data_IF_491533255188
#
_entry.id   IF_491533255188
#
_cell.length_a   1.000
_cell.length_b   1.000
_cell.length_c   1.000
_cell.angle_alpha   90.00
_cell.angle_beta   90.00
_cell.angle_gamma   90.00
#
_symmetry.space_group_name_H-M   'P 1'
#
loop_
_entity.id
_entity.type
_entity.pdbx_description
1 polymer ?
#
# COMPACT_ATOMS: atom_id res chain seq x y z
N UNK A 1 -5.96 20.73 -15.74
CA UNK A 1 -7.20 20.06 -15.67
C UNK A 1 -7.52 19.17 -14.22
N UNK A 2 -8.01 19.57 -13.31
CA UNK A 2 -8.33 19.35 -11.91
C UNK A 2 -8.85 17.68 -11.55
N UNK A 3 -7.88 17.11 -11.04
CA UNK A 3 -8.34 15.47 -10.62
C UNK A 3 -9.76 15.24 -9.69
N UNK A 4 -10.33 14.62 -10.62
CA UNK A 4 -11.98 14.58 -9.96
C UNK A 4 -12.25 13.04 -10.04
N UNK A 5 -12.97 12.51 -8.82
CA UNK A 5 -13.68 11.25 -9.00
C UNK A 5 -14.95 11.38 -8.92
N UNK A 6 -15.60 12.25 -9.14
CA UNK A 6 -17.23 12.03 -9.87
C UNK A 6 -17.75 10.46 -9.94
N UNK A 7 -18.31 10.04 -9.66
CA UNK A 7 -19.03 8.70 -9.71
C UNK A 7 -18.17 7.50 -9.41
N UNK A 8 -17.08 7.63 -8.97
CA UNK A 8 -15.87 7.04 -8.37
C UNK A 8 -16.64 6.31 -7.15
N UNK A 9 -16.26 4.88 -6.75
CA UNK A 9 -16.48 4.25 -5.52
C UNK A 9 -14.74 4.00 -5.10
N UNK A 10 -14.63 4.36 -3.91
CA UNK A 10 -13.12 4.34 -3.10
C UNK A 10 -13.50 3.48 -1.70
N UNK A 11 -12.35 2.89 -1.81
CA UNK A 11 -12.40 1.84 0.01
C UNK A 11 -11.26 2.03 0.15
N UNK A 12 -10.90 2.68 1.45
CA UNK A 12 -10.05 3.34 1.62
C UNK A 12 -9.68 2.24 3.58
N UNK A 13 -8.98 1.30 3.41
CA UNK A 13 -8.79 0.50 4.56
C UNK A 13 -7.58 1.22 5.82
N UNK A 14 -7.96 0.44 6.90
CA UNK A 14 -7.07 1.84 7.98
C UNK A 14 -7.20 3.24 8.07
N UNK A 15 -8.80 3.98 7.85
CA UNK A 15 -8.91 5.06 7.39
C UNK A 15 -9.42 6.17 8.63
N UNK A 16 -9.74 5.49 9.79
CA UNK A 16 -9.71 5.98 10.74
C UNK A 16 -9.01 6.55 11.58
N UNK A 17 -7.81 7.10 10.93
CA UNK A 17 -6.89 8.20 11.49
C UNK A 17 -5.43 7.96 10.67
N UNK A 18 -4.48 9.07 10.57
CA UNK A 18 -3.20 9.06 10.28
C UNK A 18 -3.50 9.26 8.74
N UNK A 19 -2.29 8.81 7.73
CA UNK A 19 -2.45 8.20 6.42
C UNK A 19 -3.68 7.94 5.80
N UNK A 20 -4.77 7.47 6.49
CA UNK A 20 -5.79 6.52 5.70
C UNK A 20 -6.92 7.93 5.93
N UNK A 21 -6.91 8.21 6.73
CA UNK A 21 -7.94 9.36 7.48
C UNK A 21 -7.37 10.97 5.96
N UNK A 22 -6.39 10.66 5.77
CA UNK A 22 -6.33 11.65 4.69
C UNK A 22 -6.51 11.57 3.50
N UNK A 23 -6.05 10.01 3.10
CA UNK A 23 -6.75 9.81 1.66
C UNK A 23 -8.18 9.64 1.27
N UNK A 24 -9.04 9.39 2.54
CA UNK A 24 -10.45 9.18 2.41
C UNK A 24 -10.82 10.61 2.26
N UNK A 25 -10.84 11.64 3.40
CA UNK A 25 -11.06 12.89 3.23
C UNK A 25 -10.92 13.46 1.71
N UNK A 26 -9.70 13.27 0.90
CA UNK A 26 -9.43 13.78 -0.22
C UNK A 26 -10.06 13.60 -0.90
N UNK A 27 -9.74 11.86 -0.76
CA UNK A 27 -10.99 11.39 -2.34
C UNK A 27 -12.33 12.04 -2.54
N UNK A 28 -13.05 11.77 -0.89
CA UNK A 28 -14.04 12.31 -0.65
C UNK A 28 -14.52 13.56 -1.44
N UNK A 29 -13.49 14.67 -0.73
CA UNK A 29 -13.59 16.22 -1.44
C UNK A 29 -13.22 16.30 -2.76
N UNK A 30 -12.88 15.24 -3.58
CA UNK A 30 -13.21 14.99 -5.23
C UNK A 30 -13.63 14.67 -5.73
N UNK A 31 -14.82 14.10 -5.19
CA UNK A 31 -16.04 13.07 -5.48
C UNK A 31 -16.33 12.52 -5.30
N UNK A 32 -15.24 11.22 -4.66
CA UNK A 32 -15.40 9.60 -4.70
C UNK A 32 -16.47 9.26 -3.95
N UNK A 33 -17.87 8.57 -3.96
CA UNK A 33 -18.24 8.05 -2.71
C UNK A 33 -16.99 6.62 -1.81
N UNK A 34 -16.95 7.27 -0.16
CA UNK A 34 -15.96 6.86 0.53
C UNK A 34 -16.42 5.34 1.56
N UNK A 35 -15.89 4.39 1.24
CA UNK A 35 -16.11 3.69 2.07
C UNK A 35 -14.86 3.85 3.12
N UNK A 36 -15.30 3.94 4.19
CA UNK A 36 -13.66 4.36 5.85
C UNK A 36 -13.70 3.04 5.97
N UNK A 37 -12.78 1.96 5.81
CA UNK A 37 -12.88 0.83 6.92
C UNK A 37 -11.77 1.05 8.14
N UNK A 38 -12.14 1.15 9.20
CA UNK A 38 -11.28 1.12 10.32
C UNK A 38 -11.55 -0.01 11.17
N UNK A 39 -11.02 -0.73 12.02
CA UNK A 39 -11.27 -1.17 12.96
C UNK A 39 -11.13 -0.98 14.31
N UNK A 40 -10.84 0.50 14.67
CA UNK A 40 -10.59 1.44 15.57
C UNK A 40 -9.49 0.65 16.68
N UNK A 41 -8.77 -0.66 16.20
CA UNK A 41 -7.62 -0.93 17.11
C UNK A 41 -6.32 0.01 17.62
N UNK A 42 -5.45 0.09 18.42
CA UNK A 42 -4.57 0.41 18.96
C UNK A 42 -3.32 0.62 17.84
N UNK A 43 -2.04 1.02 17.76
CA UNK A 43 -1.36 0.82 17.13
C UNK A 43 -0.56 -0.61 16.92
N UNK A 44 -0.65 -1.32 17.90
CA UNK A 44 -0.44 -2.83 17.76
C UNK A 44 -1.16 -3.44 17.66
N UNK A 45 -2.36 -3.16 17.64
CA UNK A 45 -3.66 -3.59 16.91
C UNK A 45 -4.31 -4.53 18.03
N UNK A 46 -4.04 -4.07 19.15
CA UNK A 46 -5.22 -4.35 20.35
C UNK A 46 -6.41 -3.49 20.09
N UNK A 47 -7.72 -4.01 20.69
CA UNK A 47 -8.63 -3.51 20.57
C UNK A 47 -9.78 -3.50 19.62
N UNK A 48 -10.72 -2.97 19.68
CA UNK A 48 -11.79 -2.52 18.43
C UNK A 48 -13.00 -1.75 18.63
N UNK A 49 -12.66 -0.25 17.91
CA UNK A 49 -13.93 0.39 17.86
C UNK A 49 -14.34 1.11 16.67
N UNK A 50 -15.37 0.93 16.28
CA UNK A 50 -16.15 1.54 14.83
C UNK A 50 -16.31 2.83 14.63
N UNK A 51 -15.85 3.66 16.02
CA UNK A 51 -16.16 4.93 16.24
C UNK A 51 -14.90 5.70 15.44
N UNK A 52 -13.83 5.49 14.99
CA UNK A 52 -12.88 6.27 14.20
C UNK A 52 -13.31 6.40 12.94
N UNK A 53 -13.62 5.07 12.08
CA UNK A 53 -14.08 5.38 11.04
C UNK A 53 -15.51 5.79 10.78
N UNK A 54 -16.48 5.98 11.83
CA UNK A 54 -17.65 6.61 11.59
C UNK A 54 -17.76 7.93 11.41
N UNK A 55 -16.74 8.65 12.78
CA UNK A 55 -16.11 10.08 12.54
C UNK A 55 -15.49 10.84 11.02
N UNK A 56 -14.82 9.71 10.23
CA UNK A 56 -14.23 10.27 9.42
C UNK A 56 -15.13 10.26 8.25
N UNK A 57 -16.04 9.73 8.40
CA UNK A 57 -17.11 9.27 6.90
C UNK A 57 -18.23 10.69 7.81
N UNK A 58 -18.28 10.57 8.91
CA UNK A 58 -19.16 11.70 9.29
C UNK A 58 -18.77 13.05 8.87
N UNK A 59 -16.99 13.50 8.81
CA UNK A 59 -16.32 14.71 8.34
C UNK A 59 -16.38 14.33 6.94
N UNK A 60 -15.90 13.21 6.29
CA UNK A 60 -16.65 13.90 4.64
C UNK A 60 -18.07 14.15 4.41
N UNK A 61 -19.35 13.88 4.76
CA UNK A 61 -20.61 14.28 4.81
C UNK A 61 -20.29 15.24 5.16
N UNK A 62 -20.44 16.17 6.06
CA UNK A 62 -20.37 17.17 6.82
C UNK A 62 -19.67 18.48 5.64
N UNK A 63 -18.30 17.96 5.16
CA UNK A 63 -18.25 18.83 4.03
C UNK A 63 -18.64 18.63 2.65
N UNK A 64 -19.91 17.86 2.19
CA UNK A 64 -20.66 18.00 1.28
C UNK A 64 -20.25 16.43 0.37
N UNK A 65 -19.78 15.69 0.40
CA UNK A 65 -19.28 14.06 0.25
C UNK A 65 -20.04 13.06 0.14
N UNK A 66 -19.78 12.03 0.25
CA UNK A 66 -20.55 10.79 0.25
C UNK A 66 -19.52 9.32 0.96
N UNK A 67 -20.14 9.38 2.04
CA UNK A 67 -19.00 8.08 2.56
C UNK A 67 -20.03 7.06 3.46
N UNK A 68 -19.49 6.28 3.69
CA UNK A 68 -20.18 5.40 4.53
C UNK A 68 -19.17 4.65 5.85
N UNK A 69 -19.04 4.82 7.12
CA UNK A 69 -18.10 3.84 7.48
C UNK A 69 -18.27 2.26 7.79
N UNK A 70 -17.37 1.40 7.83
CA UNK A 70 -16.89 0.00 8.24
C UNK A 70 -16.19 -0.26 9.01
N UNK A 71 -16.25 -1.17 10.14
CA UNK A 71 -15.80 -1.65 11.41
C UNK A 71 -15.15 -3.17 10.92
N UNK A 72 -14.68 -3.39 9.94
CA UNK A 72 -14.72 -5.27 8.94
C UNK A 72 -12.90 -4.96 9.49
N UNK A 73 -12.68 -6.05 10.11
CA UNK A 73 -10.94 -6.45 9.99
C UNK A 73 -10.80 -7.04 8.85
N UNK A 74 -9.58 -6.40 8.10
CA UNK A 74 -8.87 -6.97 7.26
C UNK A 74 -8.57 -8.04 7.02
N UNK A 75 -8.51 -8.63 8.30
CA UNK A 75 -8.06 -10.02 8.17
C UNK A 75 -8.75 -10.84 8.67
N UNK A 76 -9.85 -10.57 8.45
CA UNK A 76 -11.37 -11.70 8.39
C UNK A 76 -11.98 -11.16 6.87
N UNK A 77 -11.89 -12.19 6.14
CA UNK A 77 -12.36 -12.64 4.94
C UNK A 77 -13.60 -12.46 4.98
N UNK A 78 -14.27 -13.05 5.46
CA UNK A 78 -15.87 -12.90 5.35
C UNK A 78 -16.84 -11.45 5.93
N UNK A 79 -16.12 -11.18 6.77
CA UNK A 79 -16.06 -9.28 6.72
C UNK A 79 -15.76 -8.30 5.80
N UNK A 80 -14.79 -8.34 5.39
CA UNK A 80 -14.54 -8.08 4.58
C UNK A 80 -14.91 -8.28 3.07
N UNK A 81 -15.93 -9.77 2.91
CA UNK A 81 -16.51 -9.80 1.93
C UNK A 81 -18.41 -9.12 2.03
N UNK A 82 -18.85 -9.00 3.14
CA UNK A 82 -19.26 -8.25 3.59
C UNK A 82 -19.39 -6.60 3.65
N UNK A 83 -18.27 -6.13 3.75
CA UNK A 83 -18.12 -4.58 3.64
C UNK A 83 -17.88 -4.62 1.95
N UNK A 84 -17.57 -5.43 0.99
CA UNK A 84 -18.02 -5.16 -0.45
C UNK A 84 -18.99 -5.28 -1.36
N UNK A 85 -19.91 -6.39 -0.79
CA UNK A 85 -21.01 -6.11 -0.69
C UNK A 85 -21.97 -5.19 -0.37
N UNK A 86 -21.90 -4.49 0.82
CA UNK A 86 -22.51 -3.21 0.82
C UNK A 86 -22.07 -2.17 0.36
N UNK A 87 -20.67 -1.87 -0.23
CA UNK A 87 -20.42 -1.04 -1.02
C UNK A 87 -20.99 -1.27 -2.66
N UNK A 88 -21.16 -2.16 -3.45
CA UNK A 88 -22.23 -2.73 -4.05
C UNK A 88 -23.64 -2.39 -4.13
N UNK A 89 -23.84 -3.17 -3.15
CA UNK A 89 -25.48 -2.83 -2.64
C UNK A 89 -25.81 -1.57 -2.96
N UNK A 90 -24.97 -1.09 -2.29
CA UNK A 90 -25.28 0.85 -2.07
C UNK A 90 -25.14 1.69 -3.82
N UNK A 91 -23.59 1.39 -4.15
CA UNK A 91 -23.15 1.89 -5.46
C UNK A 91 -23.09 1.47 -6.67
N UNK A 92 -22.80 -0.06 -6.54
CA UNK A 92 -23.24 -0.77 -7.87
C UNK A 92 -21.29 -0.89 -8.80
N UNK A 93 -20.53 -0.18 -7.39
CA UNK A 93 -19.18 -0.40 -8.35
C UNK A 93 -18.22 -0.15 -7.46
N UNK A 94 -16.89 -0.43 -7.40
CA UNK A 94 -15.78 -0.12 -6.45
C UNK A 94 -14.78 -0.15 -7.50
N UNK A 95 -14.56 1.23 -7.79
CA UNK A 95 -13.32 2.18 -8.43
C UNK A 95 -11.65 1.73 -7.73
N UNK A 96 -11.84 2.32 -6.68
CA UNK A 96 -10.50 2.57 -6.09
C UNK A 96 -10.05 1.83 -5.23
N UNK A 97 -9.01 0.96 -4.34
CA UNK A 97 -8.84 0.22 -3.29
C UNK A 97 -7.38 1.05 -3.07
N UNK A 98 -7.90 1.48 -1.92
CA UNK A 98 -6.09 1.87 -0.79
C UNK A 98 -6.32 1.03 0.40
N UNK A 99 -5.42 -0.27 0.31
CA UNK A 99 -4.82 -0.81 0.91
C UNK A 99 -3.59 -0.13 2.05
N UNK A 100 -4.27 0.13 2.93
CA UNK A 100 -3.20 1.13 4.34
C UNK A 100 -3.13 0.75 5.51
N UNK A 101 -4.29 -0.37 5.95
CA UNK A 101 -4.45 -0.82 7.29
C UNK A 101 -2.60 -1.52 7.55
N UNK A 102 -2.55 -1.30 8.92
CA UNK A 102 -1.29 -1.54 9.51
C UNK A 102 -1.29 -1.44 10.66
N UNK A 103 -0.26 -2.27 11.60
CA UNK A 103 -0.20 -2.71 12.96
C UNK A 103 1.58 -2.15 12.82
N UNK A 104 2.26 -2.08 14.33
CA UNK A 104 3.13 -2.39 14.33
C UNK A 104 3.37 -2.78 15.84
N UNK A 105 4.37 -4.29 15.83
CA UNK A 105 5.14 -5.12 16.47
C UNK A 105 6.35 -4.93 16.55
N UNK A 106 7.16 -4.13 16.60
CA UNK A 106 8.70 -4.05 16.15
C UNK A 106 9.68 -4.56 17.34
N UNK A 107 10.18 -5.51 17.16
CA UNK A 107 11.38 -6.11 17.70
C UNK A 107 12.58 -6.51 17.12
N UNK A 108 14.00 -6.45 17.49
CA UNK A 108 15.41 -6.98 17.60
C UNK A 108 14.51 -8.23 17.14
N UNK A 109 14.88 -9.32 15.74
CA UNK A 109 15.04 -10.48 15.32
C UNK A 109 15.38 -11.07 16.71
N UNK A 110 16.21 -11.54 17.30
CA UNK A 110 16.14 -12.37 18.49
C UNK A 110 15.45 -11.98 19.66
N UNK A 111 14.34 -11.15 19.73
CA UNK A 111 13.71 -11.06 20.60
C UNK A 111 11.94 -10.88 19.92
N UNK A 112 12.03 -11.04 18.75
CA UNK A 112 10.37 -11.25 18.02
C UNK A 112 10.04 -12.47 18.05
N UNK A 113 8.62 -12.45 18.75
CA UNK A 113 7.97 -13.88 19.19
C UNK A 113 7.29 -13.63 17.38
N UNK A 114 7.10 -15.06 17.62
CA UNK A 114 5.99 -15.65 16.26
C UNK A 114 4.41 -14.84 16.23
N UNK A 115 4.18 -14.48 17.25
CA UNK A 115 2.92 -13.59 17.92
C UNK A 115 2.69 -12.67 16.78
N UNK A 116 3.74 -12.08 17.19
CA UNK A 116 4.15 -10.99 16.65
C UNK A 116 4.57 -10.14 14.62
N UNK A 117 5.16 -11.78 14.78
CA UNK A 117 5.56 -11.69 13.31
C UNK A 117 4.24 -12.56 12.40
N UNK A 118 3.04 -12.84 13.20
CA UNK A 118 2.21 -13.22 12.05
C UNK A 118 1.35 -12.35 12.49
N UNK A 119 1.09 -11.57 13.43
CA UNK A 119 -0.14 -10.52 13.65
C UNK A 119 0.50 -9.38 12.43
N UNK A 120 1.59 -9.23 12.36
CA UNK A 120 2.08 -8.07 11.39
C UNK A 120 1.97 -8.62 9.95
N UNK A 121 2.01 -10.00 9.85
CA UNK A 121 1.70 -10.43 8.24
C UNK A 121 0.44 -10.74 7.97
N UNK A 122 -0.23 -10.73 9.31
CA UNK A 122 -1.94 -11.18 8.65
C UNK A 122 -2.11 -9.28 8.29
N UNK A 123 -2.68 -8.67 9.04
CA UNK A 123 -2.66 -7.62 8.94
C UNK A 123 -2.08 -6.51 7.34
N UNK A 124 -0.93 -6.98 7.40
CA UNK A 124 -0.33 -5.72 6.31
C UNK A 124 -0.47 -6.61 5.08
N UNK A 125 -0.08 -7.71 5.22
CA UNK A 125 -0.12 -8.93 3.36
C UNK A 125 -1.35 -9.60 3.35
N UNK A 126 -1.56 -10.11 4.18
CA UNK A 126 -3.04 -11.50 4.37
C UNK A 126 -4.17 -10.23 4.39
N UNK A 127 -4.07 -9.21 4.86
CA UNK A 127 -5.24 -8.26 4.82
C UNK A 127 -5.42 -7.63 3.18
N UNK A 128 -4.28 -7.06 2.93
CA UNK A 128 -4.19 -6.13 1.95
C UNK A 128 -4.72 -7.36 0.57
N UNK A 129 -4.35 -8.68 0.79
CA UNK A 129 -4.46 -10.01 -0.11
C UNK A 129 -6.23 -9.84 0.00
N UNK A 130 -6.56 -10.12 0.88
CA UNK A 130 -8.04 -10.25 1.21
C UNK A 130 -9.34 -9.45 0.51
N UNK A 131 -8.92 -7.92 0.78
CA UNK A 131 -9.28 -6.61 0.25
C UNK A 131 -9.64 -6.98 -1.00
N UNK A 132 -8.11 -7.26 -1.77
CA UNK A 132 -7.76 -7.10 -3.12
C UNK A 132 -8.54 -8.44 -3.58
N UNK A 133 -8.73 -9.35 -3.50
CA UNK A 133 -9.32 -10.44 -3.63
C UNK A 133 -10.79 -10.26 -3.89
N UNK A 134 -11.21 -9.67 -2.64
CA UNK A 134 -12.87 -9.62 -3.10
C UNK A 134 -13.24 -8.64 -3.74
N UNK A 135 -12.54 -7.48 -4.05
CA UNK A 135 -12.64 -6.48 -5.05
C UNK A 135 -12.54 -6.55 -6.60
N UNK A 136 -11.23 -7.89 -6.66
CA UNK A 136 -10.31 -7.61 -7.97
C UNK A 136 -11.33 -8.62 -9.26
N UNK A 137 -12.43 -9.16 -8.81
CA UNK A 137 -13.67 -9.94 -9.84
C UNK A 137 -14.10 -8.27 -10.46
N UNK A 138 -14.46 -7.75 -9.52
CA UNK A 138 -15.62 -6.35 -9.47
C UNK A 138 -14.65 -5.67 -10.47
N UNK A 139 -13.72 -5.30 -10.13
CA UNK A 139 -12.40 -4.44 -10.81
C UNK A 139 -12.70 -5.16 -12.68
N UNK A 140 -12.33 -6.05 -12.78
CA UNK A 140 -12.00 -6.72 -13.68
C UNK A 140 -13.36 -6.85 -14.80
N UNK A 141 -14.71 -6.93 -14.41
CA UNK A 141 -15.81 -7.33 -14.95
C UNK A 141 -15.89 -5.69 -15.21
N UNK A 142 -15.46 -4.97 -14.35
CA UNK A 142 -15.96 -3.30 -14.69
C UNK A 142 -14.83 -2.43 -16.12
N UNK A 143 -13.71 -3.23 -16.32
CA UNK A 143 -12.68 -2.89 -16.90
C UNK A 143 -11.74 -1.96 -16.42
N UNK A 144 -12.38 -1.20 -15.05
CA UNK A 144 -11.33 -0.17 -14.62
C UNK A 144 -11.14 -0.81 -12.98
N UNK A 145 -9.72 -0.20 -12.54
CA UNK A 145 -9.55 -0.41 -11.26
C UNK A 145 -8.30 0.39 -10.97
N UNK A 146 -7.96 0.58 -10.14
CA UNK A 146 -6.60 1.95 -9.25
C UNK A 146 -6.92 1.29 -7.96
N UNK A 147 -6.09 0.12 -7.68
CA UNK A 147 -5.01 -0.36 -6.58
C UNK A 147 -3.98 -0.01 -5.78
N UNK A 148 -3.93 0.86 -5.03
CA UNK A 148 -2.74 1.51 -4.06
C UNK A 148 -2.29 0.21 -2.80
N UNK A 149 -1.14 0.05 -2.86
CA UNK A 149 -0.35 -0.78 -1.94
C UNK A 149 0.19 -0.23 -0.94
N UNK A 150 0.44 0.36 0.98
CA UNK A 150 0.85 1.06 1.18
C UNK A 150 2.60 0.22 1.94
N UNK A 151 3.23 0.24 1.06
CA UNK A 151 4.87 -0.09 1.73
C UNK A 151 5.31 0.63 2.35
N UNK A 152 6.67 0.20 2.76
CA UNK A 152 7.34 1.34 3.49
C UNK A 152 9.36 1.91 3.21
N UNK A 153 9.71 2.07 3.13
CA UNK A 153 11.25 2.65 3.29
C UNK A 153 11.87 1.63 3.58
N UNK A 154 11.28 1.17 4.97
CA UNK A 154 11.87 0.07 5.73
C UNK A 154 11.47 -1.28 5.44
N UNK A 155 10.50 -1.97 4.50
CA UNK A 155 9.90 -2.76 3.04
C UNK A 155 11.38 -2.82 2.08
N UNK A 156 11.78 -1.33 2.03
CA UNK A 156 12.40 -1.44 0.33
C UNK A 156 13.63 -1.52 0.69
N UNK A 157 14.60 -1.67 2.30
CA UNK A 157 15.81 -1.18 2.69
C UNK A 157 16.16 -1.89 3.90
N UNK A 158 14.83 -2.39 4.51
CA UNK A 158 15.32 -2.80 5.66
C UNK A 158 15.71 -1.71 6.87
N UNK A 159 15.04 -2.04 8.35
CA UNK A 159 15.36 -1.56 9.26
C UNK A 159 15.48 -2.36 10.39
N UNK A 160 15.89 -1.76 11.29
CA UNK A 160 16.38 -2.09 12.94
C UNK A 160 15.18 -2.71 13.94
N UNK A 161 15.09 -4.12 14.14
CA UNK A 161 13.65 -4.35 14.83
C UNK A 161 12.77 -4.30 14.23
N UNK A 162 12.48 -4.37 12.67
CA UNK A 162 11.12 -4.53 11.80
C UNK A 162 11.31 -5.55 11.07
N UNK A 163 12.05 -6.64 10.91
CA UNK A 163 12.07 -8.07 10.35
C UNK A 163 10.91 -8.27 10.18
N UNK A 164 9.73 -8.33 10.56
CA UNK A 164 8.25 -8.94 10.68
C UNK A 164 7.48 -7.63 9.32
N UNK A 165 7.71 -6.26 9.68
CA UNK A 165 6.86 -5.17 9.20
C UNK A 165 7.81 -5.46 7.54
N UNK A 166 9.05 -5.12 7.74
CA UNK A 166 9.63 -5.27 6.64
C UNK A 166 9.37 -6.31 5.43
N UNK A 167 8.83 -7.69 5.92
CA UNK A 167 8.86 -8.40 5.30
C UNK A 167 7.80 -8.50 3.97
N UNK A 168 6.71 -7.97 5.29
CA UNK A 168 5.30 -7.41 4.99
C UNK A 168 5.15 -6.78 3.86
N UNK A 169 5.91 -5.71 3.91
CA UNK A 169 6.11 -4.25 2.72
C UNK A 169 6.46 -4.82 1.66
N UNK A 170 7.48 -5.08 1.52
CA UNK A 170 8.38 -5.77 0.53
C UNK A 170 7.32 -7.11 -0.29
N UNK A 171 6.66 -7.75 0.91
CA UNK A 171 5.74 -8.50 0.60
C UNK A 171 4.25 -7.69 -0.67
N UNK A 172 4.30 -7.16 -0.26
CA UNK A 172 3.45 -5.95 -1.01
C UNK A 172 3.53 -5.35 -2.46
N UNK A 173 5.35 -5.38 -2.20
CA UNK A 173 5.84 -5.01 -3.41
C UNK A 173 6.00 -6.19 -4.44
N UNK A 174 6.32 -7.13 -3.92
CA UNK A 174 5.75 -8.39 -4.93
C UNK A 174 4.14 -8.92 -5.53
N UNK A 175 3.39 -8.51 -4.57
CA UNK A 175 2.40 -8.70 -5.19
C UNK A 175 1.53 -7.76 -5.92
N UNK A 176 1.85 -6.41 -5.80
CA UNK A 176 1.35 -5.21 -6.75
C UNK A 176 2.18 -5.45 -8.32
N UNK A 177 3.77 -5.93 -8.34
CA UNK A 177 4.31 -6.34 -9.29
C UNK A 177 3.63 -7.69 -10.20
N UNK A 178 2.95 -8.54 -9.55
CA UNK A 178 1.78 -9.90 -10.25
C UNK A 178 0.76 -9.06 -10.75
N UNK A 179 0.08 -8.40 -9.69
CA UNK A 179 -1.33 -8.22 -10.39
C UNK A 179 -1.01 -6.82 -11.29
N UNK A 180 -0.30 -5.91 -11.76
CA UNK A 180 0.37 -4.98 -12.41
C UNK A 180 -0.08 -5.28 -14.26
N UNK A 181 0.34 -6.91 -14.07
CA UNK A 181 0.48 -7.69 -15.46
C UNK A 181 -0.66 -8.32 -15.45
N UNK A 182 -1.28 -9.21 -14.58
CA UNK A 182 -2.94 -9.68 -15.00
C UNK A 182 -4.00 -8.70 -14.99
N UNK A 183 -4.00 -7.26 -14.00
CA UNK A 183 -4.87 -6.19 -14.41
C UNK A 183 -4.48 -5.25 -15.81
N UNK A 184 -3.52 -5.51 -16.47
CA UNK A 184 -2.99 -4.61 -17.42
C UNK A 184 -4.45 -4.84 -18.66
N UNK A 185 -4.70 -5.35 -19.00
CA UNK A 185 -5.74 -5.82 -19.96
C UNK A 185 -6.63 -5.18 -19.52
N UNK A 186 -7.37 -5.53 -18.20
CA UNK A 186 -8.59 -5.07 -17.85
C UNK A 186 -8.54 -2.97 -17.37
N UNK A 187 -8.03 -2.75 -17.71
CA UNK A 187 -7.22 -1.73 -16.96
C UNK A 187 -7.00 -1.31 -15.50
N UNK A 188 -7.11 -2.61 -14.58
CA UNK A 188 -7.01 -2.47 -13.34
C UNK A 188 -5.18 -2.42 -13.17
N UNK A 189 -5.05 -1.50 -12.55
CA UNK A 189 -4.18 -0.80 -12.33
C UNK A 189 -3.24 -0.94 -10.91
N UNK A 190 -2.51 -1.71 -10.63
CA UNK A 190 -1.47 -1.44 -9.03
C UNK A 190 -0.07 -0.33 -8.90
N UNK A 191 -0.07 0.39 -7.86
CA UNK A 191 0.56 1.01 -7.38
C UNK A 191 0.91 0.83 -5.97
N UNK A 192 2.53 1.28 -5.90
CA UNK A 192 2.94 1.33 -4.54
C UNK A 192 2.96 2.86 -3.68
N UNK A 193 2.66 2.82 -2.57
CA UNK A 193 3.33 4.13 -2.04
C UNK A 193 4.49 3.77 -0.76
N UNK A 194 5.32 4.51 -0.81
CA UNK A 194 6.50 4.08 0.48
C UNK A 194 6.74 5.71 1.26
N UNK A 195 5.27 5.80 2.64
CA UNK A 195 5.25 7.10 2.96
C UNK A 195 6.69 6.98 4.30
N UNK A 196 6.92 8.49 4.52
CA UNK A 196 7.84 8.78 5.93
C UNK A 196 6.91 10.14 6.03
N UNK A 197 6.13 9.67 6.78
CA UNK A 197 5.19 11.04 7.64
C UNK A 197 4.71 10.82 9.31
N UNK A 198 4.96 11.40 10.15
CA UNK A 198 4.26 11.81 11.16
C UNK A 198 3.29 11.22 11.32
N UNK A 199 2.81 10.07 12.25
CA UNK A 199 1.80 9.40 12.65
C UNK A 199 2.02 8.74 13.58
N UNK A 200 0.86 8.40 14.36
CA UNK A 200 0.81 7.64 15.78
C UNK A 200 2.05 6.34 15.51
N UNK A 201 2.12 5.92 14.52
CA UNK A 201 2.96 4.73 14.13
C UNK A 201 4.72 5.11 14.37
N UNK A 202 4.94 6.66 14.37
CA UNK A 202 6.16 7.20 14.34
C UNK A 202 6.64 8.12 15.22
N UNK A 203 5.28 8.66 16.11
CA UNK A 203 5.69 9.46 16.87
C UNK A 203 6.91 9.55 18.03
N UNK A 204 7.11 8.11 18.70
CA UNK A 204 8.25 7.64 19.58
C UNK A 204 9.65 7.53 18.82
N UNK A 205 9.86 7.55 17.28
CA UNK A 205 11.10 7.24 16.96
C UNK A 205 11.61 8.36 17.10
N UNK A 206 13.19 8.15 17.15
CA UNK A 206 13.82 9.24 17.24
C UNK A 206 14.29 10.05 16.20
N UNK A 207 13.65 11.53 16.31
CA UNK A 207 14.44 12.72 15.12
C UNK A 207 13.10 12.71 14.46
N UNK A 208 12.09 12.46 14.82
CA UNK A 208 10.58 12.83 14.24
C UNK A 208 9.90 14.20 14.53
N UNK A 209 10.64 14.75 16.53
CA UNK A 209 10.06 15.45 17.71
C UNK A 209 9.70 16.79 16.66
N UNK A 210 11.11 17.27 15.84
CA UNK A 210 11.84 18.70 15.37
C UNK A 210 10.70 18.54 13.79
N UNK A 211 10.36 17.83 13.32
CA UNK A 211 9.79 17.35 12.03
C UNK A 211 8.68 17.40 11.49
N UNK A 212 7.62 17.41 12.92
CA UNK A 212 6.32 17.25 12.53
C UNK A 212 5.66 17.87 11.06
N UNK A 213 5.87 19.11 11.52
CA UNK A 213 5.01 19.85 10.22
C UNK A 213 5.49 19.33 8.62
N UNK A 214 6.90 18.98 8.54
CA UNK A 214 7.32 18.46 7.08
C UNK A 214 7.08 16.77 7.18
N UNK A 215 6.97 16.31 7.76
CA UNK A 215 6.16 14.84 8.06
C UNK A 215 4.63 14.97 8.26
N UNK A 216 3.94 16.12 7.61
CA UNK A 216 2.70 15.83 7.84
C UNK A 216 1.79 14.68 6.92
N UNK A 217 1.25 13.67 7.28
CA UNK A 217 -0.03 12.89 6.92
C UNK A 217 -0.61 13.52 5.14
N UNK A 218 -0.30 14.96 5.13
CA UNK A 218 -1.42 15.42 4.35
C UNK A 218 -0.34 15.64 2.93
N UNK A 219 1.31 15.73 3.65
CA UNK A 219 2.07 15.78 2.45
C UNK A 219 2.84 14.36 1.66
N UNK A 220 1.72 13.24 1.77
CA UNK A 220 1.71 11.82 1.18
C UNK A 220 0.83 11.73 0.80
N UNK A 221 -0.55 12.31 0.55
CA UNK A 221 -2.15 12.38 0.71
C UNK A 221 -1.77 12.70 -0.70
N UNK A 222 -1.31 13.76 -1.76
CA UNK A 222 -1.62 13.89 -3.07
C UNK A 222 -0.54 12.75 -4.19
N UNK A 223 0.28 12.38 -3.41
CA UNK A 223 0.82 11.26 -4.45
C UNK A 223 -0.53 9.83 -4.40
N UNK A 224 -0.72 9.30 -3.40
CA UNK A 224 -1.58 8.57 -3.37
C UNK A 224 -3.19 8.47 -3.73
N UNK A 225 -3.65 10.09 -4.02
CA UNK A 225 -4.57 10.17 -4.72
C UNK A 225 -4.67 10.35 -6.20
N UNK A 226 -3.26 10.57 -6.17
CA UNK A 226 -2.45 10.68 -8.20
C UNK A 226 -2.63 9.48 -8.48
N UNK A 227 -2.40 8.50 -8.08
CA UNK A 227 -2.34 6.85 -7.89
C UNK A 227 -4.01 6.12 -8.39
N UNK A 228 -4.74 6.86 -7.08
CA UNK A 228 -5.85 6.36 -7.44
C UNK A 228 -6.56 6.96 -9.13
N UNK A 229 -6.04 7.73 -9.79
CA UNK A 229 -6.61 8.69 -10.88
C UNK A 229 -6.49 8.10 -12.01
N UNK A 230 -7.37 8.31 -13.27
CA UNK A 230 -7.65 7.72 -14.44
C UNK A 230 -5.79 8.33 -15.41
N UNK A 231 -4.85 8.82 -14.27
CA UNK A 231 -3.67 9.01 -15.01
C UNK A 231 -2.85 8.25 -14.38
N UNK A 232 -3.22 7.72 -13.05
CA UNK A 232 -2.13 6.64 -12.62
C UNK A 232 -1.26 5.56 -13.77
N UNK A 233 0.20 5.44 -13.35
CA UNK A 233 1.02 4.73 -14.17
C UNK A 233 0.51 3.13 -13.65
N UNK A 234 1.16 2.33 -14.05
CA UNK A 234 0.93 0.99 -13.42
C UNK A 234 2.25 0.49 -13.04
N UNK A 235 2.22 -0.23 -11.65
CA UNK A 235 3.43 -1.30 -11.58
C UNK A 235 4.27 0.07 -11.06
N UNK A 236 4.10 1.26 -10.15
CA UNK A 236 5.51 1.92 -9.50
C UNK A 236 5.42 2.62 -8.39
N UNK A 237 6.64 2.45 -8.01
CA UNK A 237 6.28 2.70 -6.22
C UNK A 237 6.91 4.17 -6.49
N UNK A 238 6.14 5.25 -5.73
CA UNK A 238 6.13 6.54 -5.10
C UNK A 238 6.70 6.26 -3.40
N UNK A 239 7.97 7.20 -3.11
CA UNK A 239 7.94 7.50 -2.01
C UNK A 239 7.55 8.88 -2.25
N UNK A 240 6.89 9.21 -0.71
CA UNK A 240 6.59 10.34 -0.60
C UNK A 240 6.93 10.77 1.24
N UNK A 241 7.92 12.12 1.12
CA UNK A 241 8.51 12.55 2.74
C UNK A 241 8.75 14.24 2.44
N UNK A 242 7.90 14.95 3.23
CA UNK A 242 8.06 15.93 3.57
C UNK A 242 8.39 16.60 1.97
N UNK A 243 7.31 16.53 1.42
CA UNK A 243 6.66 17.23 -0.08
C UNK A 243 7.73 16.67 -1.24
N UNK A 244 8.20 16.09 -0.80
CA UNK A 244 9.54 15.12 -1.44
C UNK A 244 8.65 13.82 -2.43
N UNK A 245 8.64 14.21 -3.75
CA UNK A 245 8.02 12.78 -4.21
C UNK A 245 9.50 12.40 -5.04
N UNK A 246 9.77 10.95 -5.07
CA UNK A 246 10.53 9.96 -5.92
C UNK A 246 9.84 8.72 -6.07
N UNK A 247 10.26 8.40 -7.18
CA UNK A 247 10.28 6.56 -7.47
C UNK A 247 11.15 6.09 -6.39
N UNK A 248 10.70 4.57 -6.29
CA UNK A 248 11.26 3.99 -6.21
C UNK A 248 11.69 2.34 -6.96
N UNK A 249 12.70 1.61 -7.23
CA UNK A 249 12.35 0.61 -8.31
C UNK A 249 13.50 -0.32 -7.88
N UNK A 250 13.07 -2.13 -8.19
CA UNK A 250 13.64 -2.73 -8.23
C UNK A 250 14.94 -3.24 -9.65
N UNK A 251 16.03 -3.13 -9.77
CA UNK A 251 16.49 -2.88 -10.88
C UNK A 251 18.01 -4.34 -10.76
N UNK A 252 18.23 -4.81 -11.89
CA UNK A 252 19.52 -5.81 -12.28
C UNK A 252 20.30 -4.95 -13.26
N UNK A 253 21.61 -5.44 -12.46
CA UNK A 253 22.50 -5.22 -13.91
C UNK A 253 22.52 -6.21 -14.95
N UNK A 254 23.24 -6.06 -16.26
CA UNK A 254 23.89 -6.86 -17.31
C UNK A 254 24.35 -8.86 -17.29
N UNK A 255 24.66 -8.43 -15.46
CA UNK A 255 25.38 -10.15 -15.13
C UNK A 255 26.69 -9.90 -16.10
N UNK A 256 27.10 -11.01 -15.49
CA UNK A 256 28.56 -11.75 -16.03
C UNK A 256 28.07 -13.12 -16.53
N UNK A 257 28.15 -13.68 -17.87
CA UNK A 257 28.21 -14.88 -18.48
C UNK A 257 29.10 -15.75 -18.30
N UNK A 258 29.11 -16.24 -17.17
CA UNK A 258 30.11 -17.48 -16.77
C UNK A 258 30.15 -18.97 -17.80
N UNK A 259 28.83 -19.29 -18.73
CA UNK A 259 29.01 -20.39 -19.14
C UNK A 259 28.49 -21.53 -18.35
N UNK A 260 27.88 -22.17 -18.93
CA UNK A 260 27.53 -23.52 -18.28
C UNK A 260 27.95 -24.40 -16.65
N UNK A 261 29.34 -24.31 -17.98
CA UNK A 261 30.32 -24.92 -16.22
C UNK A 261 30.66 -24.18 -15.64
N UNK A 262 30.08 -23.11 -14.58
CA UNK A 262 30.78 -22.20 -14.11
C UNK A 262 31.16 -22.53 -12.50
N UNK A 263 32.50 -22.28 -12.23
CA UNK A 263 32.38 -23.10 -11.36
C UNK A 263 32.63 -21.94 -9.82
N UNK A 264 32.55 -22.19 -8.09
CA UNK A 264 32.44 -21.18 -7.28
C UNK A 264 33.53 -20.32 -7.08
N UNK A 265 34.84 -20.62 -8.19
CA UNK A 265 36.02 -19.63 -8.20
C UNK A 265 35.50 -18.95 -9.44
N UNK A 266 35.12 -19.14 -10.41
CA UNK A 266 34.76 -17.91 -11.34
C UNK A 266 33.95 -16.98 -10.76
N UNK A 267 32.86 -17.68 -10.01
CA UNK A 267 32.44 -16.32 -8.93
C UNK A 267 33.26 -15.25 -7.98
N UNK A 268 34.05 -16.10 -7.51
CA UNK A 268 34.92 -15.16 -6.59
C UNK A 268 35.37 -14.56 -7.46
N UNK A 269 36.21 -14.60 -8.44
CA UNK A 269 36.88 -13.81 -9.54
C UNK A 269 35.96 -12.88 -10.22
N UNK A 270 35.10 -12.95 -10.59
CA UNK A 270 33.66 -12.28 -11.09
C UNK A 270 33.03 -11.59 -10.63
N UNK A 271 33.19 -11.10 -9.03
CA UNK A 271 32.45 -10.77 -7.92
C UNK A 271 32.05 -9.57 -8.21
N UNK A 272 33.40 -8.39 -8.14
CA UNK A 272 32.78 -6.89 -8.29
C UNK A 272 31.98 -6.68 -9.88
N UNK A 273 32.56 -7.50 -10.70
CA UNK A 273 31.45 -7.17 -12.27
C UNK A 273 29.99 -7.67 -11.83
N UNK A 274 29.94 -8.84 -10.94
CA UNK A 274 28.39 -9.12 -10.61
C UNK A 274 27.68 -8.28 -9.99
N UNK A 275 28.44 -7.67 -8.98
CA UNK A 275 27.75 -6.63 -7.96
C UNK A 275 27.91 -5.66 -8.84
N UNK A 276 28.71 -4.69 -9.88
CA UNK A 276 28.53 -3.71 -10.68
C UNK A 276 26.64 -3.48 -11.10
N UNK A 277 26.19 -2.12 -10.36
CA UNK A 277 25.27 -1.77 -10.99
C UNK A 277 25.30 -0.55 -12.15
N UNK A 278 26.27 -0.04 -12.47
CA UNK A 278 26.57 0.76 -13.18
C UNK A 278 26.00 0.91 -14.39
N UNK A 279 25.75 -0.57 -14.64
CA UNK A 279 25.11 -1.16 -16.16
C UNK A 279 23.26 -1.60 -15.84
N UNK A 280 22.77 -0.56 -16.23
CA UNK A 280 20.97 -1.20 -15.81
C UNK A 280 20.65 -2.02 -17.52
N UNK A 281 20.48 -3.28 -17.11
CA UNK A 281 19.14 -3.65 -17.64
C UNK A 281 17.81 -3.55 -16.68
N UNK A 282 17.03 -3.13 -17.76
CA UNK A 282 15.60 -2.47 -17.56
C UNK A 282 14.68 -3.92 -17.22
N UNK A 283 14.67 -3.79 -15.92
CA UNK A 283 13.94 -4.94 -15.19
C UNK A 283 12.91 -5.86 -16.71
N UNK A 284 11.84 -5.10 -16.79
CA UNK A 284 10.14 -5.35 -17.57
C UNK A 284 10.45 -5.26 -18.50
N UNK A 285 11.92 -5.24 -19.83
CA UNK A 285 12.02 -6.25 -21.32
C UNK A 285 12.04 -7.56 -21.16
N UNK A 286 12.30 -8.78 -20.13
CA UNK A 286 13.09 -10.04 -20.02
C UNK A 286 11.78 -10.32 -19.93
N UNK A 287 10.36 -10.25 -19.25
CA UNK A 287 9.75 -11.61 -18.86
C UNK A 287 8.88 -11.69 -20.31
N UNK A 288 8.84 -12.63 -21.23
CA UNK A 288 8.05 -12.76 -21.99
C UNK A 288 6.71 -12.75 -21.89
N UNK A 289 5.77 -12.13 -22.20
CA UNK A 289 4.04 -12.44 -22.19
C UNK A 289 3.86 -13.55 -22.61
N UNK A 290 3.61 -14.38 -21.49
CA UNK A 290 2.72 -15.29 -21.91
C UNK A 290 1.53 -15.29 -22.53
#
# INVERSE_FOLDING_TARGET
MKIGFEDRVAIVTGAGGGLGKQHALELGRRGAKVVVNDLGGAVDGSGSSGSAAERVAQEICDNGGTAIANDASVTDLDAVQTMVDEAMAKWGRIDILVNNAGILRDKTFSKLELENWHAVIDVHLTGSLNTTKCIWPIMIEQNYGRIVMTTSTSGLFGNFGQSNYAAAKLGLVGFMNTLRFEGAKYNVYTNAIAPIAATRMTEELPGFEDSAERLAPELVMPAVVFLCSEKAPNGRIIQASGGRYYSADVRENIGVDLGLNASVEDIEANIDNILDMSSNAGILERIPHR
#
